data_IF_240093600556
#
_entry.id   IF_240093600556
#
_cell.length_a   1.000
_cell.length_b   1.000
_cell.length_c   1.000
_cell.angle_alpha   90.00
_cell.angle_beta   90.00
_cell.angle_gamma   90.00
#
_symmetry.space_group_name_H-M   'P 1'
#
loop_
_entity.id
_entity.type
_entity.pdbx_description
1 polymer ?
#
# COMPACT_ATOMS: atom_id res chain seq x y z
N UNK A 1 -12.60 -1.31 22.96
CA UNK A 1 -11.77 -0.76 21.71
C UNK A 1 -12.16 -2.05 20.55
N UNK A 2 -12.80 -1.39 19.68
CA UNK A 2 -13.61 -2.12 18.46
C UNK A 2 -12.70 -2.26 17.28
N UNK A 3 -12.67 -3.71 16.79
CA UNK A 3 -11.82 -4.12 15.48
C UNK A 3 -12.58 -3.99 14.53
N UNK A 4 -12.72 -3.25 13.63
CA UNK A 4 -13.30 -3.16 12.18
C UNK A 4 -12.13 -4.07 10.77
N UNK A 5 -12.97 -4.59 10.00
CA UNK A 5 -12.31 -5.16 8.71
C UNK A 5 -12.41 -4.44 8.09
N UNK A 6 -11.77 -3.40 7.38
CA UNK A 6 -11.50 -2.21 6.66
C UNK A 6 -11.09 -2.91 4.74
N UNK A 7 -10.80 -3.85 4.83
CA UNK A 7 -10.33 -4.60 3.72
C UNK A 7 -10.15 -6.00 3.54
N UNK A 8 -10.41 -6.94 2.68
CA UNK A 8 -9.75 -8.36 2.56
C UNK A 8 -9.28 -8.38 1.21
N UNK A 9 -8.25 -8.32 0.62
CA UNK A 9 -7.67 -8.88 -0.13
C UNK A 9 -6.64 -10.23 -0.54
N UNK A 10 -6.90 -10.77 0.42
CA UNK A 10 -6.64 -12.68 0.56
C UNK A 10 -4.93 -11.55 0.59
N UNK A 11 -4.46 -11.30 0.81
CA UNK A 11 -2.35 -10.80 0.63
C UNK A 11 -1.71 -12.02 1.16
N UNK A 12 -1.02 -12.38 0.42
CA UNK A 12 -0.02 -12.90 0.50
C UNK A 12 0.80 -12.86 1.53
N UNK A 13 1.33 -11.28 1.54
CA UNK A 13 2.01 -10.85 2.73
C UNK A 13 1.70 -9.26 2.80
N UNK A 14 0.56 -9.42 3.45
CA UNK A 14 0.19 -7.51 3.63
C UNK A 14 0.75 -6.91 4.98
N UNK A 15 1.92 -6.27 4.42
CA UNK A 15 3.05 -5.18 4.33
C UNK A 15 3.14 -3.72 4.45
N UNK A 16 3.94 -3.16 5.53
CA UNK A 16 4.29 -2.02 5.33
C UNK A 16 2.78 -0.90 4.95
N UNK A 17 2.25 -0.60 6.32
CA UNK A 17 1.43 0.21 6.26
C UNK A 17 2.15 1.42 6.42
N UNK A 18 1.69 2.56 5.70
CA UNK A 18 2.01 4.11 5.72
C UNK A 18 0.97 5.19 5.12
N UNK A 19 0.88 5.58 6.33
CA UNK A 19 -0.11 7.11 6.21
C UNK A 19 0.38 8.25 5.25
N UNK A 20 0.01 8.55 4.23
CA UNK A 20 -0.07 9.86 3.82
C UNK A 20 -0.57 10.84 4.46
N UNK A 21 -0.20 12.31 4.57
CA UNK A 21 -0.10 13.08 5.80
C UNK A 21 -1.17 14.25 4.78
N UNK A 22 -0.83 14.45 3.63
CA UNK A 22 -1.89 15.30 2.76
C UNK A 22 -2.47 14.62 2.33
N UNK A 23 -3.03 13.46 1.61
CA UNK A 23 -3.97 12.76 0.90
C UNK A 23 -5.00 11.82 2.07
N UNK A 24 -4.27 12.11 3.85
CA UNK A 24 -4.77 11.71 4.72
C UNK A 24 -5.19 9.97 4.37
N UNK A 25 -4.64 9.49 3.63
CA UNK A 25 -5.00 7.82 3.19
C UNK A 25 -4.03 6.77 3.39
N UNK A 26 -4.46 5.38 3.93
CA UNK A 26 -2.73 4.58 4.38
C UNK A 26 -3.15 3.48 3.12
N UNK A 27 -1.65 3.52 2.60
CA UNK A 27 -1.29 2.89 1.98
C UNK A 27 -0.28 1.79 2.79
N UNK A 28 -0.27 0.34 1.61
CA UNK A 28 -0.09 -1.15 2.31
C UNK A 28 0.89 -1.58 0.89
N UNK A 29 1.10 -2.39 1.18
CA UNK A 29 1.97 -3.51 -0.70
C UNK A 29 1.54 -5.23 0.08
N UNK A 30 1.24 -5.81 -0.76
CA UNK A 30 1.20 -7.19 -0.87
C UNK A 30 2.35 -7.35 -1.37
N UNK A 31 3.87 -8.21 -0.97
CA UNK A 31 4.68 -8.10 -1.18
C UNK A 31 5.17 -9.03 -2.00
N UNK A 32 5.26 -10.36 -2.49
CA UNK A 32 5.38 -11.49 -3.24
C UNK A 32 4.52 -11.16 -4.65
N UNK A 33 3.23 -10.67 -4.89
CA UNK A 33 2.85 -10.35 -6.34
C UNK A 33 3.08 -8.61 -6.15
N UNK A 34 3.33 -8.04 -5.77
CA UNK A 34 3.82 -6.52 -5.95
C UNK A 34 2.97 -5.67 -5.91
N UNK A 35 1.90 -5.55 -5.71
CA UNK A 35 0.50 -5.14 -5.44
C UNK A 35 0.79 -3.44 -4.52
N UNK A 36 0.07 -2.35 -4.60
CA UNK A 36 0.08 -1.53 -3.32
C UNK A 36 -0.98 -1.49 -3.64
N UNK A 37 -2.07 -1.08 -2.44
CA UNK A 37 -3.01 -0.78 -1.75
C UNK A 37 -3.46 0.65 -1.12
N UNK A 38 -4.03 0.87 -1.42
CA UNK A 38 -4.83 2.64 -0.66
C UNK A 38 -5.89 2.38 0.15
N UNK A 39 -6.23 3.21 1.06
CA UNK A 39 -7.84 3.16 1.82
C UNK A 39 -8.11 4.61 2.08
N UNK A 40 -8.99 5.01 1.95
CA UNK A 40 -9.58 6.33 2.31
C UNK A 40 -10.60 6.21 3.45
N UNK A 41 -9.95 6.78 4.90
CA UNK A 41 -11.14 6.32 6.16
C UNK A 41 -12.06 7.17 5.72
N UNK A 42 -12.31 8.33 4.76
CA UNK A 42 -13.25 9.13 5.00
C UNK A 42 -14.32 8.77 4.39
N UNK A 43 -14.66 8.16 3.12
CA UNK A 43 -14.97 7.38 2.64
C UNK A 43 -15.57 5.94 2.16
N UNK A 44 -14.43 4.91 3.73
CA UNK A 44 -14.17 3.65 3.89
C UNK A 44 -14.09 2.93 2.50
N UNK A 45 -13.47 4.02 1.24
CA UNK A 45 -13.12 2.79 0.18
C UNK A 45 -12.08 2.55 0.06
N UNK A 46 -11.55 1.49 -0.47
CA UNK A 46 -10.19 0.44 -0.42
C UNK A 46 -10.14 0.52 -1.89
N UNK A 47 -8.89 0.67 -2.41
CA UNK A 47 -8.32 0.14 -3.70
C UNK A 47 -6.98 -0.78 -4.27
N UNK A 48 -6.61 -1.23 -4.96
CA UNK A 48 -5.50 -1.76 -5.46
C UNK A 48 -4.95 -0.50 -6.54
N UNK A 49 -3.97 -0.02 -6.11
CA UNK A 49 -3.65 1.36 -6.97
C UNK A 49 -1.97 0.92 -8.07
N UNK A 50 -1.38 -0.20 -7.91
CA UNK A 50 -0.42 -0.78 -8.58
C UNK A 50 -0.41 -2.25 -8.81
N UNK A 51 0.02 -3.05 -9.80
CA UNK A 51 0.67 -3.94 -9.38
C UNK A 51 1.92 -4.25 -10.57
N UNK A 52 2.76 -4.45 -10.11
CA UNK A 52 4.21 -4.44 -10.37
C UNK A 52 4.53 -5.86 -10.98
N UNK A 53 3.77 -7.14 -11.10
CA UNK A 53 3.92 -8.53 -11.52
C UNK A 53 5.19 -9.09 -11.01
N UNK A 54 6.19 -7.90 -9.82
CA UNK A 54 7.21 -8.31 -9.11
C UNK A 54 7.22 -8.31 -7.81
N UNK A 55 8.20 -8.93 -6.92
CA UNK A 55 8.05 -8.29 -5.27
C UNK A 55 8.16 -7.00 -5.16
N UNK A 56 7.75 -6.10 -4.05
CA UNK A 56 7.66 -4.91 -4.02
C UNK A 56 8.19 -5.06 -1.81
N UNK A 57 9.49 -4.74 -2.18
CA UNK A 57 10.20 -4.95 -0.70
C UNK A 57 9.79 -4.12 0.16
N UNK A 58 9.20 -2.87 -0.56
CA UNK A 58 8.81 -1.64 0.44
C UNK A 58 8.61 -0.69 -1.04
N UNK A 59 8.10 0.62 0.14
CA UNK A 59 8.06 2.24 -0.82
C UNK A 59 7.78 3.04 0.26
N UNK A 60 8.03 4.33 -0.24
CA UNK A 60 7.74 5.64 0.79
C UNK A 60 7.10 6.65 -0.24
N UNK A 61 7.14 7.68 0.32
CA UNK A 61 6.03 8.84 -0.47
C UNK A 61 7.48 9.84 -0.66
N UNK A 62 7.60 10.58 -1.97
CA UNK A 62 8.52 11.58 -2.43
C UNK A 62 7.57 12.47 -1.90
N UNK A 63 8.76 13.59 -1.92
CA UNK A 63 7.86 15.27 -1.70
C UNK A 63 6.91 15.41 -2.33
N UNK A 64 6.66 15.44 -3.81
CA UNK A 64 5.67 15.93 -4.93
C UNK A 64 4.81 14.33 -4.75
N UNK A 65 4.32 13.78 -3.44
CA UNK A 65 3.36 12.69 -3.34
C UNK A 65 3.78 11.43 -4.21
N UNK A 66 4.91 11.15 -5.18
CA UNK A 66 5.12 9.94 -5.87
C UNK A 66 5.65 8.98 -4.95
N UNK A 67 5.40 7.60 -5.43
CA UNK A 67 5.71 6.40 -4.92
C UNK A 67 7.40 6.00 -5.36
N UNK A 68 8.22 6.38 -4.34
CA UNK A 68 9.47 5.21 -4.44
C UNK A 68 9.26 3.92 -4.49
N UNK A 69 9.13 2.85 -5.20
CA UNK A 69 9.70 1.85 -4.64
C UNK A 69 10.60 0.96 -4.15
N UNK A 70 11.01 -0.21 -3.39
CA UNK A 70 11.99 -0.50 -3.25
C UNK A 70 12.16 -2.04 -3.97
N UNK A 71 12.20 -2.30 -5.16
CA UNK A 71 12.11 -3.13 -6.03
C UNK A 71 12.63 -4.54 -5.46
N UNK A 72 12.53 -5.96 -6.06
CA UNK A 72 13.19 -7.16 -6.11
C UNK A 72 14.27 -6.91 -7.08
N UNK A 73 15.87 -7.34 -6.67
CA UNK A 73 17.01 -6.63 -7.48
C UNK A 73 17.39 -5.92 -7.70
N UNK A 74 17.03 -4.70 -6.53
CA UNK A 74 17.75 -3.40 -6.56
C UNK A 74 17.55 -2.39 -7.95
N UNK A 75 16.19 -2.86 -8.63
CA UNK A 75 15.46 -2.03 -9.79
C UNK A 75 14.79 -0.67 -9.34
#
# INVERSE_FOLDING_TARGET
>A
MQIERIADYACETGEGPLWHPLEKRLYWADIPPGKIFRYDPATGVHEQILHQGEAIGGFTFQADGALLLFMAQGR
#
